data_IF_132240126315
#
_entry.id   IF_132240126315
#
_cell.length_a   1.000
_cell.length_b   1.000
_cell.length_c   1.000
_cell.angle_alpha   90.00
_cell.angle_beta   90.00
_cell.angle_gamma   90.00
#
_symmetry.space_group_name_H-M   'P 1'
#
loop_
_entity.id
_entity.type
_entity.pdbx_description
1 polymer ?
#
# COMPACT_ATOMS: atom_id res chain seq x y z
N UNK A 1 53.58 2.65 -70.16
CA UNK A 1 52.38 2.13 -70.27
C UNK A 1 52.23 1.16 -68.79
N UNK A 2 53.01 0.14 -68.57
CA UNK A 2 52.98 -1.14 -67.64
C UNK A 2 53.24 -0.65 -66.11
N UNK A 3 53.13 0.19 -66.07
CA UNK A 3 53.15 0.81 -64.77
C UNK A 3 52.34 1.50 -64.30
N UNK A 4 51.15 2.13 -64.91
CA UNK A 4 49.96 2.98 -64.63
C UNK A 4 49.07 1.55 -64.33
N UNK A 5 49.27 0.67 -64.74
CA UNK A 5 47.89 -0.44 -64.85
C UNK A 5 48.26 -1.31 -63.34
N UNK A 6 49.96 -1.08 -62.82
CA UNK A 6 50.21 -1.67 -61.20
C UNK A 6 49.50 -0.53 -60.41
N UNK A 7 49.45 0.43 -60.61
CA UNK A 7 49.09 1.40 -59.91
C UNK A 7 48.07 1.03 -59.74
N UNK A 8 47.32 1.85 -60.73
CA UNK A 8 45.47 1.41 -60.57
C UNK A 8 45.32 0.04 -59.61
N UNK A 9 45.87 -0.93 -59.99
CA UNK A 9 45.27 -2.33 -59.44
C UNK A 9 45.68 -2.18 -58.07
N UNK A 10 46.63 -1.69 -57.44
CA UNK A 10 46.89 -1.21 -56.34
C UNK A 10 45.98 -0.35 -55.53
N UNK A 11 45.78 0.51 -56.41
CA UNK A 11 44.22 1.38 -55.66
C UNK A 11 42.97 0.72 -55.72
N UNK A 12 42.78 0.48 -56.39
CA UNK A 12 41.61 -0.93 -56.57
C UNK A 12 41.67 -1.97 -55.59
N UNK A 13 42.44 -2.83 -55.12
CA UNK A 13 42.59 -3.45 -54.47
C UNK A 13 42.50 -2.59 -52.64
N UNK A 14 43.11 -1.77 -52.27
CA UNK A 14 43.19 -0.97 -51.03
C UNK A 14 41.53 -0.55 -50.87
N UNK A 15 40.89 -0.09 -52.14
CA UNK A 15 39.80 0.44 -51.64
C UNK A 15 38.68 -0.88 -51.20
N UNK A 16 38.85 -1.92 -51.90
CA UNK A 16 37.90 -3.42 -51.84
C UNK A 16 38.49 -3.99 -50.20
N UNK A 17 39.83 -3.82 -49.58
CA UNK A 17 40.16 -4.36 -48.92
C UNK A 17 39.31 -3.42 -47.61
N UNK A 18 39.82 -1.46 -47.57
CA UNK A 18 39.08 -0.56 -47.10
C UNK A 18 37.32 -0.82 -46.81
N UNK A 19 36.48 -1.26 -47.67
CA UNK A 19 35.41 -1.62 -47.75
C UNK A 19 35.23 -2.59 -47.02
N UNK A 20 35.63 -4.23 -47.08
CA UNK A 20 35.44 -5.01 -46.57
C UNK A 20 35.88 -5.06 -44.78
N UNK A 21 37.23 -4.12 -44.98
CA UNK A 21 37.46 -4.30 -43.22
C UNK A 21 36.41 -3.31 -42.12
N UNK A 22 35.79 -2.01 -43.14
CA UNK A 22 34.38 -1.23 -43.20
C UNK A 22 33.34 -2.03 -42.89
N UNK A 23 33.01 -3.10 -43.70
CA UNK A 23 32.41 -3.86 -42.89
C UNK A 23 32.46 -4.72 -42.20
N UNK A 24 33.20 -5.38 -41.73
CA UNK A 24 33.33 -5.85 -40.86
C UNK A 24 33.78 -5.02 -39.49
N UNK A 25 33.92 -3.95 -39.44
CA UNK A 25 34.81 -3.13 -38.27
C UNK A 25 33.63 -2.64 -38.12
N UNK A 26 32.77 -2.05 -38.98
CA UNK A 26 31.06 -0.95 -38.21
C UNK A 26 29.99 -2.11 -38.18
N UNK A 27 30.15 -3.15 -38.78
CA UNK A 27 28.86 -4.43 -38.78
C UNK A 27 28.94 -5.11 -37.25
N UNK A 28 30.07 -5.28 -37.06
CA UNK A 28 30.30 -6.21 -35.71
C UNK A 28 30.27 -5.22 -34.76
N UNK A 29 30.14 -3.94 -34.42
CA UNK A 29 29.65 -2.88 -33.38
C UNK A 29 28.44 -2.94 -33.27
N UNK A 30 27.59 -2.57 -33.75
CA UNK A 30 26.07 -2.33 -33.98
C UNK A 30 25.28 -3.88 -33.22
N UNK A 31 26.09 -4.67 -32.07
CA UNK A 31 24.94 -4.69 -30.79
C UNK A 31 24.29 -3.55 -30.40
N UNK A 32 23.64 -3.04 -31.07
CA UNK A 32 22.06 -2.13 -30.30
C UNK A 32 22.22 -3.18 -28.97
N UNK A 33 22.47 -2.98 -27.80
CA UNK A 33 21.88 -3.58 -26.62
C UNK A 33 20.58 -2.73 -26.87
N UNK A 34 19.49 -3.65 -26.96
CA UNK A 34 18.34 -3.46 -27.05
C UNK A 34 18.07 -2.72 -25.41
N UNK A 35 17.89 -1.21 -25.65
CA UNK A 35 18.08 -0.59 -24.10
C UNK A 35 16.22 -0.84 -24.26
N UNK A 36 15.98 -1.99 -23.19
CA UNK A 36 14.88 -2.05 -22.66
C UNK A 36 14.54 -0.74 -22.07
N UNK A 37 13.76 0.07 -23.00
CA UNK A 37 13.10 1.40 -22.77
C UNK A 37 11.93 0.90 -21.83
N UNK A 38 12.49 1.33 -20.38
CA UNK A 38 11.30 1.45 -19.24
C UNK A 38 10.24 2.34 -19.77
N UNK A 39 9.08 1.70 -20.24
CA UNK A 39 8.09 2.34 -20.43
C UNK A 39 7.59 3.36 -19.06
N UNK A 40 7.48 4.66 -18.89
CA UNK A 40 7.64 5.34 -17.64
C UNK A 40 5.81 5.14 -17.97
N UNK A 41 5.53 4.94 -16.90
CA UNK A 41 3.44 5.01 -17.10
C UNK A 41 3.55 5.99 -17.30
N UNK A 42 2.68 7.00 -17.99
CA UNK A 42 2.07 8.04 -17.97
C UNK A 42 1.08 8.46 -17.16
N UNK A 43 0.61 7.15 -16.36
CA UNK A 43 -0.33 7.67 -15.12
C UNK A 43 -0.83 6.09 -14.73
N UNK A 44 -1.06 5.90 -13.26
CA UNK A 44 -1.09 4.79 -12.19
C UNK A 44 -2.50 4.74 -12.41
N UNK A 45 -3.44 5.08 -13.46
CA UNK A 45 -5.05 5.17 -13.03
C UNK A 45 -5.47 3.41 -12.72
N UNK A 46 -5.04 2.88 -13.92
CA UNK A 46 -5.21 1.42 -14.33
C UNK A 46 -5.27 0.48 -12.90
N UNK A 47 -4.15 0.75 -11.85
CA UNK A 47 -3.47 0.31 -11.18
C UNK A 47 -4.48 0.90 -9.66
N UNK A 48 -4.80 2.24 -9.90
CA UNK A 48 -5.72 2.64 -8.96
C UNK A 48 -6.91 1.90 -8.79
N UNK A 49 -8.06 2.29 -10.27
CA UNK A 49 -8.96 1.81 -10.86
C UNK A 49 -9.11 0.12 -10.20
N UNK A 50 -8.11 -0.42 -10.64
CA UNK A 50 -8.17 -2.51 -10.08
C UNK A 50 -8.48 -2.40 -8.36
N UNK A 51 -7.38 -1.63 -7.42
CA UNK A 51 -7.16 -1.65 -6.29
C UNK A 51 -8.75 -0.72 -4.92
N UNK A 52 -9.15 0.15 -5.41
CA UNK A 52 -9.87 1.50 -4.58
C UNK A 52 -11.16 0.71 -4.55
N UNK A 53 -11.97 -0.29 -5.53
CA UNK A 53 -12.92 -1.04 -4.85
C UNK A 53 -12.75 -1.76 -3.57
N UNK A 54 -11.71 -2.05 -3.12
CA UNK A 54 -11.84 -2.89 -2.30
C UNK A 54 -11.26 -2.56 -0.94
N UNK A 55 -10.65 -0.72 -1.40
CA UNK A 55 -10.75 -0.21 0.24
C UNK A 55 -11.63 0.65 1.15
N UNK A 56 -11.74 0.18 2.37
CA UNK A 56 -13.20 0.83 2.77
C UNK A 56 -13.04 1.67 3.56
N UNK A 57 -14.06 2.73 4.11
CA UNK A 57 -13.46 3.69 5.14
C UNK A 57 -14.01 2.82 6.51
N UNK A 58 -13.74 2.93 7.21
CA UNK A 58 -13.79 1.79 8.51
C UNK A 58 -13.92 3.51 9.52
N UNK A 59 -15.19 2.91 10.32
CA UNK A 59 -16.13 4.23 11.42
C UNK A 59 -16.08 2.86 12.37
N UNK A 60 -15.52 3.15 13.91
CA UNK A 60 -15.64 2.82 14.70
C UNK A 60 -15.73 3.38 15.91
N UNK A 61 -16.90 3.49 16.54
CA UNK A 61 -17.68 3.96 17.71
C UNK A 61 -17.57 3.74 18.90
N UNK A 62 -17.01 4.36 19.74
CA UNK A 62 -16.88 4.28 20.84
C UNK A 62 -17.85 4.62 22.56
N UNK A 63 -17.76 4.68 23.64
CA UNK A 63 -18.45 4.70 24.83
C UNK A 63 -16.86 5.95 25.67
N UNK A 64 -16.83 6.75 25.48
CA UNK A 64 -16.10 7.51 26.52
C UNK A 64 -16.87 8.01 27.62
N UNK A 65 -16.86 6.87 28.83
CA UNK A 65 -17.17 7.40 29.99
C UNK A 65 -15.77 8.82 30.65
N UNK A 66 -16.52 10.37 30.30
CA UNK A 66 -16.12 11.44 30.65
C UNK A 66 -15.95 11.64 32.04
N UNK A 67 -14.35 11.57 32.43
CA UNK A 67 -14.45 11.60 34.78
C UNK A 67 -14.82 12.96 34.42
N UNK A 68 -16.04 13.11 35.57
CA UNK A 68 -15.88 14.70 35.80
C UNK A 68 -14.95 15.18 36.53
N UNK A 69 -14.18 16.74 36.44
CA UNK A 69 -13.27 17.40 37.08
C UNK A 69 -13.97 17.32 38.28
N UNK A 70 -13.53 17.65 39.73
CA UNK A 70 -14.19 17.43 40.91
C UNK A 70 -15.05 19.04 41.40
N UNK A 71 -14.36 19.59 40.29
CA UNK A 71 -14.67 21.33 40.73
C UNK A 71 -16.60 21.96 40.25
N UNK A 72 -17.24 20.59 39.71
CA UNK A 72 -19.08 20.89 39.54
C UNK A 72 -19.66 20.36 40.21
N UNK A 73 -20.41 21.59 41.09
CA UNK A 73 -20.80 21.38 42.38
C UNK A 73 -22.03 20.01 42.48
N UNK A 74 -22.80 20.51 43.40
CA UNK A 74 -24.13 19.13 43.80
C UNK A 74 -24.84 18.23 42.73
N UNK A 75 -24.81 18.94 41.29
CA UNK A 75 -25.52 18.06 40.20
C UNK A 75 -24.84 16.86 39.88
N UNK A 76 -23.65 16.85 40.05
CA UNK A 76 -22.74 15.73 39.96
C UNK A 76 -23.13 14.15 40.19
N UNK A 77 -24.27 14.02 40.89
CA UNK A 77 -25.02 12.89 41.68
C UNK A 77 -25.46 11.85 40.75
N UNK A 78 -26.01 12.23 39.52
CA UNK A 78 -27.03 11.16 38.59
C UNK A 78 -26.61 12.08 37.91
N UNK A 79 -25.40 11.29 36.74
CA UNK A 79 -24.99 11.54 35.62
C UNK A 79 -23.96 11.51 34.94
N UNK A 80 -23.51 9.83 34.33
CA UNK A 80 -22.45 10.01 34.02
C UNK A 80 -23.27 10.24 32.22
N UNK A 81 -22.07 11.54 31.45
CA UNK A 81 -21.96 11.91 30.38
C UNK A 81 -21.66 10.51 29.84
N UNK A 82 -22.04 9.46 29.30
CA UNK A 82 -21.88 8.89 27.83
C UNK A 82 -21.56 9.84 26.17
N UNK A 83 -20.07 9.78 26.18
CA UNK A 83 -19.96 10.64 24.98
C UNK A 83 -19.75 9.37 23.76
N UNK A 84 -20.62 9.45 22.99
CA UNK A 84 -20.34 8.62 21.61
C UNK A 84 -18.51 9.18 20.99
N UNK A 85 -17.57 8.65 20.78
CA UNK A 85 -16.21 8.92 19.93
C UNK A 85 -16.14 7.94 18.58
N UNK A 86 -16.48 8.52 17.76
CA UNK A 86 -16.26 7.89 16.08
C UNK A 86 -14.69 8.18 15.83
N UNK A 87 -14.06 7.25 15.56
CA UNK A 87 -12.34 6.90 15.23
C UNK A 87 -12.88 6.38 13.73
N UNK A 88 -12.14 7.25 12.92
CA UNK A 88 -11.57 6.95 11.63
C UNK A 88 -10.58 6.49 10.92
N UNK A 89 -10.70 5.01 10.20
CA UNK A 89 -9.38 4.82 9.21
C UNK A 89 -10.08 4.49 8.02
N UNK A 90 -9.09 3.62 7.40
CA UNK A 90 -9.28 2.71 6.65
C UNK A 90 -8.86 0.85 6.82
N UNK A 91 -9.88 0.23 5.67
CA UNK A 91 -9.41 -1.33 5.43
C UNK A 91 -9.46 -1.66 4.02
N UNK A 92 -8.85 -2.98 3.81
CA UNK A 92 -8.75 -3.39 2.86
C UNK A 92 -9.72 -4.77 2.68
N UNK A 93 -10.86 -5.03 1.73
CA UNK A 93 -11.58 -6.15 1.47
C UNK A 93 -10.62 -7.16 0.99
N UNK A 94 -10.22 -8.23 1.48
CA UNK A 94 -9.30 -9.43 1.00
C UNK A 94 -10.33 -10.10 0.31
N UNK A 95 -11.29 -10.57 1.14
CA UNK A 95 -12.75 -12.21 -0.07
C UNK A 95 -13.97 -11.50 -0.39
N UNK A 96 -14.53 -12.13 -1.38
CA UNK A 96 -15.60 -11.56 -2.06
C UNK A 96 -16.34 -12.23 -1.04
N UNK A 97 -16.38 -12.66 0.48
CA UNK A 97 -17.35 -12.65 1.11
C UNK A 97 -17.28 -12.11 2.44
N UNK A 98 -16.45 -10.88 2.05
CA UNK A 98 -16.08 -9.93 3.04
C UNK A 98 -15.67 -9.90 4.42
N UNK A 99 -14.00 -10.70 4.06
CA UNK A 99 -13.54 -10.20 5.24
C UNK A 99 -12.46 -8.97 5.02
N UNK A 100 -12.12 -7.78 6.19
CA UNK A 100 -11.61 -6.98 6.06
C UNK A 100 -10.30 -6.77 6.78
N UNK A 101 -9.27 -6.47 6.34
CA UNK A 101 -8.21 -5.93 7.30
C UNK A 101 -8.27 -4.91 7.35
N UNK A 102 -7.79 -4.40 8.49
CA UNK A 102 -7.68 -3.07 9.24
C UNK A 102 -6.36 -2.94 10.22
N UNK A 103 -6.23 -1.81 10.85
CA UNK A 103 -4.79 -1.90 11.90
C UNK A 103 -6.22 -2.03 13.38
N UNK A 104 -5.74 -2.46 14.03
CA UNK A 104 -6.11 -2.88 15.24
C UNK A 104 -6.72 -1.36 16.59
N UNK A 105 -5.87 -0.04 16.34
CA UNK A 105 -5.95 1.23 16.98
C UNK A 105 -7.14 1.63 16.18
N UNK A 106 -7.54 1.49 14.50
CA UNK A 106 -8.59 1.71 13.97
C UNK A 106 -10.07 1.19 14.85
N UNK A 107 -9.47 -0.25 15.13
CA UNK A 107 -11.02 -0.54 15.53
C UNK A 107 -11.09 -0.31 16.93
N UNK A 108 -10.29 -0.02 17.78
CA UNK A 108 -10.53 -0.58 19.07
C UNK A 108 -10.84 -1.50 19.66
N UNK A 109 -10.47 -1.29 21.31
CA UNK A 109 -10.35 -2.68 22.16
C UNK A 109 -12.25 -2.76 22.59
N UNK A 110 -12.54 -1.70 22.52
CA UNK A 110 -14.05 -1.57 23.20
C UNK A 110 -15.37 -1.19 22.67
N UNK A 111 -15.02 -0.87 20.71
CA UNK A 111 -15.69 -0.79 19.76
C UNK A 111 -17.51 -1.20 20.21
N UNK A 112 -18.41 -0.15 20.48
CA UNK A 112 -19.93 -0.53 20.34
C UNK A 112 -20.23 -1.13 19.17
N UNK A 113 -19.76 -0.56 17.48
CA UNK A 113 -20.07 -0.93 16.75
C UNK A 113 -18.89 -0.43 15.49
N UNK A 114 -18.85 -1.06 14.80
CA UNK A 114 -17.40 -0.61 13.60
C UNK A 114 -18.41 -0.97 11.97
N UNK A 115 -18.62 0.49 11.32
CA UNK A 115 -18.94 0.26 10.29
C UNK A 115 -17.72 0.20 9.29
N UNK A 116 -18.43 -0.47 7.93
CA UNK A 116 -17.50 -0.39 6.61
C UNK A 116 -17.91 0.38 5.61
N UNK A 117 -17.85 1.55 5.15
CA UNK A 117 -18.06 2.04 3.99
C UNK A 117 -17.39 1.91 2.94
N UNK A 118 -17.70 1.03 1.69
CA UNK A 118 -17.51 0.82 0.17
C UNK A 118 -17.41 2.36 -0.51
N UNK A 119 -16.52 1.97 -1.33
CA UNK A 119 -16.17 3.60 -2.13
C UNK A 119 -17.40 3.62 -3.13
N UNK A 120 -18.85 3.23 -3.29
CA UNK A 120 -19.33 3.24 -4.05
C UNK A 120 -20.89 4.04 -3.09
N UNK A 121 -20.37 4.20 -1.62
CA UNK A 121 -21.26 4.50 -0.47
C UNK A 121 -21.81 3.51 0.20
N UNK A 122 -22.37 2.30 0.50
CA UNK A 122 -22.90 1.56 0.58
C UNK A 122 -22.32 0.89 2.46
N UNK A 123 -23.28 0.95 3.15
CA UNK A 123 -22.45 1.08 4.52
C UNK A 123 -22.76 -0.61 5.09
N UNK A 124 -22.00 -1.51 5.73
CA UNK A 124 -22.26 -2.52 6.16
C UNK A 124 -21.49 -2.39 7.54
N UNK A 125 -22.48 -3.09 8.91
CA UNK A 125 -22.02 -3.09 9.50
C UNK A 125 -21.48 -4.65 9.76
N UNK A 126 -20.05 -4.21 10.71
CA UNK A 126 -19.06 -5.48 10.71
C UNK A 126 -18.87 -6.14 12.09
N UNK A 127 -18.62 -7.41 12.04
CA UNK A 127 -18.21 -8.27 13.29
C UNK A 127 -16.39 -8.28 13.35
N UNK A 128 -15.90 -7.83 14.71
CA UNK A 128 -14.64 -8.13 15.00
C UNK A 128 -14.93 -9.99 14.57
N UNK A 129 -13.44 -10.45 13.67
CA UNK A 129 -13.28 -12.01 13.51
C UNK A 129 -11.77 -12.46 14.99
N UNK A 130 -11.04 -11.22 14.54
CA UNK A 130 -9.90 -11.42 16.24
C UNK A 130 -9.21 -10.09 15.69
N UNK A 131 -8.07 -9.79 16.77
CA UNK A 131 -7.00 -8.63 16.71
C UNK A 131 -5.84 -9.65 17.17
N UNK A 132 -5.03 -8.60 16.63
CA UNK A 132 -3.28 -8.88 16.68
C UNK A 132 -2.81 -7.44 16.88
N UNK A 133 -2.75 -7.78 18.70
CA UNK A 133 -2.14 -6.29 18.91
C UNK A 133 -0.62 -6.23 19.13
N UNK A 134 -0.03 -7.39 18.66
CA UNK A 134 1.71 -7.43 18.25
C UNK A 134 2.09 -6.92 17.09
N UNK A 135 1.18 -7.11 15.95
CA UNK A 135 1.01 -6.15 14.37
C UNK A 135 0.37 -5.44 14.24
N UNK A 136 -0.35 -4.74 15.34
CA UNK A 136 -0.99 -3.79 15.00
C UNK A 136 -2.75 -4.32 14.15
N UNK A 137 -2.93 -5.40 13.81
CA UNK A 137 -3.91 -5.86 12.81
C UNK A 137 -5.12 -6.38 13.82
N UNK A 138 -6.49 -6.09 12.79
CA UNK A 138 -7.73 -6.74 13.11
C UNK A 138 -8.22 -6.90 11.88
N UNK A 139 -9.07 -8.02 11.95
CA UNK A 139 -10.37 -8.73 10.88
C UNK A 139 -11.13 -8.65 11.31
N UNK A 140 -11.91 -8.04 10.00
CA UNK A 140 -13.43 -7.46 10.10
C UNK A 140 -14.14 -8.46 9.22
N UNK A 141 -15.10 -9.17 9.82
CA UNK A 141 -15.94 -9.25 8.53
C UNK A 141 -17.48 -8.59 8.59
N UNK A 142 -17.83 -8.49 7.16
CA UNK A 142 -18.83 -7.92 6.47
C UNK A 142 -20.35 -8.78 7.44
N UNK A 143 -21.45 -8.19 7.83
CA UNK A 143 -22.54 -9.15 8.22
C UNK A 143 -23.21 -9.61 7.00
N UNK A 144 -23.47 -9.22 5.61
CA UNK A 144 -24.60 -9.06 4.60
C UNK A 144 -23.75 -10.34 4.35
N UNK A 145 -24.34 -11.69 4.15
CA UNK A 145 -23.82 -12.96 3.43
C UNK A 145 -24.19 -13.13 2.05
N UNK A 146 -25.09 -12.53 1.58
CA UNK A 146 -25.84 -12.76 0.28
C UNK A 146 -25.10 -11.81 -0.69
N UNK A 147 -24.62 -10.75 -0.22
CA UNK A 147 -23.46 -9.18 -0.75
C UNK A 147 -21.90 -10.05 -1.40
N UNK A 148 -21.41 -10.02 -2.89
CA UNK A 148 -20.35 -10.08 -3.11
C UNK A 148 -19.49 -8.85 -2.70
N UNK A 149 -18.57 -8.81 -2.14
CA UNK A 149 -17.73 -7.76 -2.06
C UNK A 149 -16.52 -7.75 -3.23
N UNK A 150 -15.86 -6.33 -4.15
CA UNK A 150 -14.64 -6.44 -4.76
C UNK A 150 -13.88 -6.67 -3.44
N UNK A 151 -12.44 -7.62 -3.74
CA UNK A 151 -11.23 -7.83 -3.02
C UNK A 151 -10.01 -7.28 -3.70
N UNK A 152 -9.48 -6.86 -3.19
CA UNK A 152 -7.91 -6.73 -3.57
C UNK A 152 -7.44 -8.25 -4.04
N UNK A 153 -5.76 -8.38 -4.99
CA UNK A 153 -4.83 -8.70 -5.19
C UNK A 153 -4.18 -8.64 -4.51
N UNK A 154 -3.38 -9.83 -4.04
CA UNK A 154 -2.33 -10.04 -2.49
C UNK A 154 -0.73 -10.51 -3.87
N UNK A 155 0.20 -9.38 -3.62
CA UNK A 155 1.46 -9.40 -3.59
C UNK A 155 2.54 -9.99 -2.27
N UNK A 156 3.31 -10.93 -3.09
CA UNK A 156 4.16 -11.08 -2.15
C UNK A 156 5.28 -10.34 -1.80
N UNK A 157 4.81 -9.45 -0.25
CA UNK A 157 6.03 -8.23 0.24
C UNK A 157 7.37 -8.52 0.27
N UNK A 158 7.98 -9.87 -0.06
CA UNK A 158 9.22 -10.32 0.30
C UNK A 158 9.94 -9.61 -0.72
N UNK A 159 9.26 -9.74 -2.22
CA UNK A 159 9.60 -9.75 -3.06
C UNK A 159 9.95 -7.73 -3.16
N UNK A 160 9.30 -7.19 -3.01
CA UNK A 160 9.26 -5.92 -3.03
C UNK A 160 10.77 -5.16 -2.23
N UNK A 161 11.61 -4.61 -3.26
CA UNK A 161 12.89 -3.69 -3.11
C UNK A 161 12.99 -2.14 -3.24
N UNK A 162 13.92 -1.41 -2.27
CA UNK A 162 14.11 0.08 -1.99
C UNK A 162 14.02 0.21 -4.02
N UNK A 163 13.67 1.61 -3.61
CA UNK A 163 13.27 2.31 -4.72
C UNK A 163 11.91 1.97 -5.57
N UNK A 164 11.20 0.71 -5.32
CA UNK A 164 9.62 0.36 -6.13
C UNK A 164 8.82 1.15 -6.05
N UNK A 165 8.33 1.58 -6.63
CA UNK A 165 7.18 2.88 -6.95
C UNK A 165 5.69 1.83 -6.45
N UNK A 166 5.10 3.10 -5.52
CA UNK A 166 4.28 2.11 -4.20
C UNK A 166 3.04 3.44 -4.51
N UNK A 167 1.98 2.92 -4.21
CA UNK A 167 0.50 4.24 -4.05
C UNK A 167 -0.22 3.58 -2.55
N UNK A 168 -0.38 4.31 -1.77
CA UNK A 168 -0.70 3.98 -0.59
C UNK A 168 -2.52 5.00 -0.73
N UNK A 169 -3.26 4.29 -0.72
CA UNK A 169 -4.90 4.47 -1.14
C UNK A 169 -5.20 4.23 0.87
N UNK A 170 -5.96 5.33 0.81
CA UNK A 170 -7.02 5.31 2.03
C UNK A 170 -8.45 6.59 2.58
N UNK A 171 -8.75 7.15 3.33
CA UNK A 171 -9.27 7.85 3.56
C UNK A 171 -9.06 9.00 4.54
N UNK A 172 -7.70 9.76 4.14
CA UNK A 172 -7.59 10.65 5.45
C UNK A 172 -8.53 11.61 5.67
N UNK A 173 -8.55 11.87 6.99
CA UNK A 173 -10.03 12.96 7.67
C UNK A 173 -10.79 12.62 7.08
N UNK A 174 -11.22 11.65 6.62
CA UNK A 174 -13.18 11.07 6.03
C UNK A 174 -13.51 12.40 5.05
N UNK A 175 -12.38 13.05 4.70
CA UNK A 175 -12.84 13.69 2.96
C UNK A 175 -13.29 12.76 1.66
N UNK A 176 -13.07 11.73 1.86
CA UNK A 176 -13.11 10.21 0.88
C UNK A 176 -11.47 9.85 0.46
N UNK A 177 -11.71 8.62 -0.21
CA UNK A 177 -10.80 8.22 -0.48
C UNK A 177 -9.98 8.81 -1.33
N UNK A 178 -8.61 8.70 -0.64
CA UNK A 178 -7.79 9.19 -1.80
C UNK A 178 -6.06 8.07 -1.97
N UNK A 179 -5.38 8.88 -2.74
CA UNK A 179 -4.22 8.27 -3.20
C UNK A 179 -3.31 9.08 -3.34
N UNK A 180 -1.85 8.82 -2.40
CA UNK A 180 -0.38 8.90 -2.68
C UNK A 180 0.52 8.14 -3.33
N UNK A 181 1.03 8.62 -3.83
CA UNK A 181 2.37 8.40 -4.72
C UNK A 181 4.02 8.27 -3.63
N UNK A 182 4.25 7.41 -3.82
CA UNK A 182 6.41 7.32 -3.24
C UNK A 182 6.95 6.18 -4.11
N UNK A 183 7.54 5.70 -3.09
CA UNK A 183 8.52 4.37 -3.02
C UNK A 183 8.87 4.32 -1.96
N UNK A 184 9.37 2.56 -1.76
CA UNK A 184 9.70 1.96 -0.77
C UNK A 184 11.45 2.33 -0.95
N UNK A 185 11.14 3.44 0.77
CA UNK A 185 12.56 4.16 1.09
C UNK A 185 13.33 3.18 2.07
N UNK A 186 12.76 2.16 2.24
CA UNK A 186 13.48 0.75 3.69
C UNK A 186 12.63 -0.45 3.77
N UNK A 187 12.86 -1.52 3.57
CA UNK A 187 12.44 -2.95 3.86
C UNK A 187 13.03 -2.96 5.51
N UNK A 188 12.62 -3.92 6.22
CA UNK A 188 12.87 -4.30 7.33
C UNK A 188 12.81 -3.73 8.31
N UNK A 189 12.59 -2.60 8.72
CA UNK A 189 12.40 -1.31 9.84
C UNK A 189 11.94 -2.63 10.82
N UNK A 190 12.23 -2.34 11.91
CA UNK A 190 11.72 -2.88 13.58
C UNK A 190 12.01 -1.54 14.48
N UNK A 191 10.26 -0.96 14.52
CA UNK A 191 10.54 0.41 15.10
C UNK A 191 9.54 0.47 16.80
N UNK A 192 9.05 -0.52 16.96
CA UNK A 192 8.41 -0.79 18.42
C UNK A 192 8.27 -2.29 18.84
N UNK A 193 7.74 -3.16 17.39
CA UNK A 193 7.63 -4.88 17.76
C UNK A 193 8.82 -5.32 16.89
N UNK A 194 9.62 -6.35 17.61
CA UNK A 194 10.34 -7.26 16.95
C UNK A 194 9.92 -8.18 15.96
N UNK A 195 8.84 -8.35 16.04
CA UNK A 195 7.78 -9.45 14.81
C UNK A 195 7.39 -8.15 13.80
N UNK A 196 7.26 -7.00 13.96
CA UNK A 196 7.10 -6.39 12.65
C UNK A 196 8.35 -5.86 12.11
N UNK A 197 8.42 -6.20 10.95
CA UNK A 197 9.52 -6.16 9.72
C UNK A 197 8.81 -5.11 8.75
N UNK A 198 8.49 -3.89 9.11
CA UNK A 198 7.55 -3.00 8.06
C UNK A 198 8.71 -2.30 6.84
N UNK A 199 7.54 -2.36 5.47
CA UNK A 199 7.69 -1.63 4.80
C UNK A 199 7.70 0.02 5.18
N UNK A 200 9.36 0.58 4.43
CA UNK A 200 8.99 2.39 4.30
C UNK A 200 8.80 2.88 3.36
N UNK A 201 7.86 3.85 3.40
CA UNK A 201 7.57 4.39 2.37
C UNK A 201 7.82 5.93 2.40
N UNK A 202 7.73 6.85 1.31
CA UNK A 202 7.43 8.36 1.25
C UNK A 202 6.01 8.75 0.73
N UNK A 203 5.76 8.20 0.66
CA UNK A 203 4.05 8.32 0.06
C UNK A 203 3.52 9.09 1.98
N UNK A 204 2.89 9.94 0.80
CA UNK A 204 2.02 10.65 2.24
C UNK A 204 1.23 9.71 2.99
N UNK A 205 1.16 9.11 4.06
CA UNK A 205 0.45 8.58 5.04
C UNK A 205 0.19 9.76 6.28
N UNK A 206 -1.37 9.77 6.43
CA UNK A 206 -1.82 10.24 7.51
C UNK A 206 -3.16 9.53 8.08
N UNK A 207 -3.45 10.58 9.25
CA UNK A 207 -4.59 10.29 9.97
C UNK A 207 -6.07 9.88 8.71
N UNK A 208 -6.10 8.48 9.29
CA UNK A 208 -7.33 8.00 8.63
C UNK A 208 -6.65 7.19 7.31
N UNK A 209 -5.74 7.43 6.90
CA UNK A 209 -4.80 5.98 5.55
C UNK A 209 -4.65 4.61 6.34
N UNK A 210 -4.48 4.88 8.17
CA UNK A 210 -4.26 3.63 9.08
C UNK A 210 -5.05 2.50 8.56
N UNK A 211 -4.88 1.66 8.14
CA UNK A 211 -5.61 -0.04 7.84
C UNK A 211 -5.76 0.24 6.69
N UNK A 212 -5.53 1.04 5.61
CA UNK A 212 -5.96 1.04 4.17
C UNK A 212 -4.31 0.40 3.36
N UNK A 213 -4.93 0.20 1.76
CA UNK A 213 -4.03 -0.26 1.13
C UNK A 213 -2.52 0.61 0.69
N UNK A 214 -1.16 -0.55 1.10
CA UNK A 214 -0.23 0.17 0.47
C UNK A 214 -0.34 -0.82 -1.00
N UNK A 215 -0.04 -0.61 -1.89
CA UNK A 215 0.01 -1.17 -3.50
C UNK A 215 1.21 -1.04 -4.34
N UNK A 216 1.29 -1.69 -5.26
CA UNK A 216 2.30 -1.99 -6.37
C UNK A 216 1.54 -0.78 -7.36
N UNK A 217 2.39 -1.31 -8.72
CA UNK A 217 2.23 -0.22 -9.57
C UNK A 217 1.11 -1.16 -10.87
N UNK A 218 1.12 -2.66 -10.39
CA UNK A 218 -0.28 -2.96 -10.98
C UNK A 218 -1.39 -3.61 -10.36
N UNK A 219 -1.34 -2.31 -9.21
CA UNK A 219 -2.87 -2.37 -7.94
C UNK A 219 -3.21 -3.81 -6.96
N UNK A 220 -1.59 -4.18 -6.66
CA UNK A 220 -1.62 -5.62 -6.17
C UNK A 220 -1.26 -4.83 -4.82
N UNK A 221 -1.86 -5.63 -3.29
CA UNK A 221 -1.80 -5.44 -2.35
C UNK A 221 0.15 -5.40 -1.97
N UNK A 222 0.82 -5.04 -1.42
CA UNK A 222 1.76 -5.39 -0.92
C UNK A 222 1.93 -5.01 1.02
N UNK A 223 1.41 -4.05 0.96
CA UNK A 223 1.18 -3.77 2.79
C UNK A 223 0.28 -3.16 3.08
N UNK A 224 -0.20 -3.11 4.49
CA UNK A 224 -0.98 -2.37 5.06
C UNK A 224 -0.33 -1.23 5.82
N UNK A 225 -0.91 0.31 5.45
CA UNK A 225 -0.69 1.24 6.02
C UNK A 225 -1.07 1.74 7.54
N UNK A 226 0.05 1.62 8.47
CA UNK A 226 -0.47 2.10 9.55
C UNK A 226 0.47 2.98 10.16
N UNK A 227 1.34 3.32 10.63
CA UNK A 227 2.00 4.26 11.82
C UNK A 227 2.86 5.50 10.52
N UNK A 228 3.03 6.39 10.88
CA UNK A 228 3.61 7.81 10.31
C UNK A 228 4.42 8.23 11.55
N UNK A 229 6.47 8.24 11.21
CA UNK A 229 6.86 8.66 12.55
C UNK A 229 7.08 10.28 12.33
N UNK A 230 6.36 11.12 12.98
CA UNK A 230 5.97 12.77 12.66
C UNK A 230 6.41 13.28 14.15
N UNK A 231 6.75 13.99 14.20
CA UNK A 231 6.69 14.80 15.24
C UNK A 231 5.66 16.21 14.97
N UNK A 232 5.18 16.07 14.29
CA UNK A 232 3.83 17.11 13.83
C UNK A 232 2.00 16.82 13.98
N UNK A 233 2.49 15.14 14.23
CA UNK A 233 1.33 14.32 13.66
C UNK A 233 1.03 14.38 11.71
N UNK A 234 1.51 15.41 11.05
CA UNK A 234 1.24 14.96 9.57
C UNK A 234 2.35 14.09 9.21
N UNK A 235 2.32 13.49 7.64
CA UNK A 235 3.65 13.02 7.22
C UNK A 235 4.96 13.85 7.04
N UNK A 236 5.76 13.35 7.54
CA UNK A 236 7.08 13.82 7.41
C UNK A 236 8.10 12.74 6.08
N UNK A 237 7.35 12.35 5.55
CA UNK A 237 8.35 11.36 4.61
C UNK A 237 8.69 9.81 5.31
N UNK A 238 8.10 9.77 5.94
CA UNK A 238 8.44 8.42 6.88
C UNK A 238 7.16 7.74 6.86
N UNK A 239 6.78 6.97 6.09
CA UNK A 239 5.56 6.04 6.70
C UNK A 239 5.81 4.57 6.38
N UNK A 240 5.12 4.16 7.62
CA UNK A 240 5.50 2.53 7.96
C UNK A 240 4.15 1.78 7.51
N UNK A 241 4.52 0.79 6.63
CA UNK A 241 3.53 -0.25 6.20
C UNK A 241 3.92 -1.65 6.56
N UNK A 242 2.77 -2.78 7.16
CA UNK A 242 2.53 -4.11 7.49
C UNK A 242 2.98 -4.73 6.71
N UNK A 243 3.87 -5.64 5.87
CA UNK A 243 4.01 -6.48 4.80
C UNK A 243 2.58 -7.80 4.64
N UNK A 244 2.60 -7.32 3.11
CA UNK A 244 1.04 -8.20 3.28
C UNK A 244 1.65 -9.82 3.60
N UNK A 245 2.63 -10.30 3.09
CA UNK A 245 3.20 -11.87 3.65
C UNK A 245 2.92 -11.89 5.18
N UNK A 246 3.34 -11.24 6.00
CA UNK A 246 3.15 -10.96 7.49
C UNK A 246 1.93 -10.88 7.81
N UNK A 247 1.02 -9.82 7.08
CA UNK A 247 -0.54 -9.62 7.32
C UNK A 247 -1.41 -10.72 6.75
N UNK A 248 -0.78 -11.89 5.86
CA UNK A 248 -1.49 -12.92 5.61
C UNK A 248 -1.53 -14.56 6.51
N UNK A 249 0.02 -14.30 7.02
CA UNK A 249 0.01 -15.24 8.29
C UNK A 249 -0.84 -14.69 9.34
N UNK A 250 -0.98 -13.60 9.97
CA UNK A 250 -1.26 -12.94 11.02
C UNK A 250 -3.45 -13.26 10.90
N UNK A 251 -3.77 -13.26 9.38
CA UNK A 251 -5.07 -13.44 9.14
C UNK A 251 -5.53 -15.00 9.06
N UNK A 252 -4.92 -15.97 8.77
CA UNK A 252 -5.00 -17.21 8.80
C UNK A 252 -5.29 -17.04 10.12
N UNK A 253 -4.21 -16.93 11.07
CA UNK A 253 -4.38 -17.58 12.26
C UNK A 253 -6.02 -16.91 13.19
N UNK A 254 -6.19 -15.46 12.85
CA UNK A 254 -7.06 -14.86 13.25
C UNK A 254 -8.01 -15.61 12.97
N UNK A 255 -8.45 -16.15 12.04
CA UNK A 255 -9.66 -16.68 11.12
C UNK A 255 -10.03 -17.91 11.67
N UNK A 256 -8.90 -18.58 12.27
CA UNK A 256 -8.87 -20.23 12.04
C UNK A 256 -9.44 -19.93 13.78
N UNK A 257 -8.21 -19.38 14.46
CA UNK A 257 -8.49 -19.23 16.33
C UNK A 257 -9.28 -18.08 16.89
N UNK A 258 -9.33 -17.04 16.08
CA UNK A 258 -9.80 -15.65 16.71
C UNK A 258 -8.91 -14.60 17.44
N UNK A 259 -8.09 -15.70 17.92
CA UNK A 259 -7.23 -14.92 18.43
C UNK A 259 -5.69 -14.63 18.12
#
# INVERSE_FOLDING_TARGET
>A
MENHYKLLGAAVLGSLLGLVFSYYYFDGTNEYSSQKIIKIEDSYSTAISKASPAVVNIYSEQIIKSQRSPSQGLNSIFGYNEQIRTSLGSGVILSSDGYILTNQHVVGQKSLRVIAELGDGRKFITKLVGIDEGTDLAVLKISDSEATFPSIEIEDSDKVSVGDIVLAIGNPYGLGQSVSMGIISATGREFYNPYSNYLQTDASINQGNSGGALIDTSGRLIGINTLIRSSSGGSEGIGLAIPSTLALEIISDLIQYGE
#
